data_IF_248650178422
#
_entry.id   IF_248650178422
#
_cell.length_a   1.000
_cell.length_b   1.000
_cell.length_c   1.000
_cell.angle_alpha   90.00
_cell.angle_beta   90.00
_cell.angle_gamma   90.00
#
_symmetry.space_group_name_H-M   'P 1'
#
loop_
_entity.id
_entity.type
_entity.pdbx_description
1 polymer ?
#
# COMPACT_ATOMS: atom_id res chain seq x y z
N UNK A 1 1.71 55.91 -10.34
CA UNK A 1 3.16 54.67 -9.50
C UNK A 1 2.02 53.60 -8.57
N UNK A 2 0.59 52.70 -9.49
CA UNK A 2 0.43 51.84 -9.06
C UNK A 2 1.09 50.80 -9.02
N UNK A 3 1.52 50.62 -7.78
CA UNK A 3 2.06 49.67 -7.12
C UNK A 3 1.19 48.32 -6.69
N UNK A 4 0.67 47.88 -7.77
CA UNK A 4 0.77 46.75 -7.72
C UNK A 4 1.58 45.53 -7.55
N UNK A 5 1.45 45.56 -5.73
CA UNK A 5 1.88 44.59 -4.88
C UNK A 5 1.01 43.08 -5.19
N UNK A 6 1.94 43.06 -6.00
CA UNK A 6 1.71 41.38 -6.33
C UNK A 6 1.75 40.74 -5.28
N UNK A 7 0.98 40.38 -4.45
CA UNK A 7 1.01 39.47 -3.19
C UNK A 7 1.25 38.34 -3.79
N UNK A 8 2.46 37.73 -3.95
CA UNK A 8 3.02 36.40 -3.82
C UNK A 8 2.46 36.15 -2.75
N UNK A 9 0.82 35.50 -2.52
CA UNK A 9 1.02 34.65 -1.24
C UNK A 9 1.80 33.34 -2.00
N UNK A 10 2.70 33.02 -1.27
CA UNK A 10 3.53 31.98 -1.44
C UNK A 10 2.47 31.04 -0.94
N UNK A 11 2.56 30.39 -1.73
CA UNK A 11 1.31 29.17 -1.31
C UNK A 11 1.66 27.93 -0.63
N UNK A 12 1.78 28.24 0.94
CA UNK A 12 2.24 27.74 1.89
C UNK A 12 0.91 26.24 2.10
N UNK A 13 0.12 26.11 1.19
CA UNK A 13 -0.42 24.82 1.13
C UNK A 13 0.88 23.81 1.63
N UNK A 14 0.53 23.10 3.13
CA UNK A 14 0.74 21.75 3.35
C UNK A 14 0.86 21.00 2.01
N UNK A 15 2.06 20.78 1.51
CA UNK A 15 2.26 19.73 0.59
C UNK A 15 2.83 18.41 1.15
N UNK A 16 1.59 18.02 1.35
CA UNK A 16 1.51 16.39 1.86
C UNK A 16 1.94 15.16 0.94
N UNK A 17 2.40 14.56 0.84
CA UNK A 17 2.65 12.79 -0.03
C UNK A 17 2.38 11.68 -0.02
N UNK A 18 1.03 11.61 0.96
CA UNK A 18 0.41 10.78 1.13
C UNK A 18 0.18 10.11 -0.02
N UNK A 19 -0.58 10.26 -0.98
CA UNK A 19 -0.65 9.92 -2.26
C UNK A 19 0.61 8.90 -2.53
N UNK A 20 1.66 9.18 -2.57
CA UNK A 20 2.99 8.54 -2.85
C UNK A 20 3.10 7.48 -1.67
N UNK A 21 2.95 7.88 -0.89
CA UNK A 21 3.18 6.80 0.56
C UNK A 21 2.53 5.84 0.21
N UNK A 22 1.05 6.02 -0.24
CA UNK A 22 0.05 4.75 -0.28
C UNK A 22 0.56 3.96 -1.63
N UNK A 23 0.88 4.30 -2.77
CA UNK A 23 1.31 3.96 -3.47
C UNK A 23 2.69 2.93 -3.30
N UNK A 24 3.48 3.60 -2.70
CA UNK A 24 4.89 2.70 -2.60
C UNK A 24 3.88 1.54 -1.24
N UNK A 25 3.49 1.97 -0.39
CA UNK A 25 2.71 0.59 0.43
C UNK A 25 2.34 -0.66 -0.73
N UNK A 26 1.30 -0.51 -1.30
CA UNK A 26 0.84 -0.76 -2.21
C UNK A 26 1.44 -1.46 -3.01
N UNK A 27 2.59 -1.21 -3.41
CA UNK A 27 3.59 -1.72 -4.15
C UNK A 27 4.91 -3.20 -3.48
N UNK A 28 5.13 -2.05 -2.46
CA UNK A 28 6.06 -3.14 -1.11
C UNK A 28 4.96 -4.57 -0.75
N UNK A 29 3.94 -4.25 -0.78
CA UNK A 29 3.03 -5.30 -0.24
C UNK A 29 2.66 -5.96 -1.20
N UNK A 30 2.52 -6.09 -2.56
CA UNK A 30 2.69 -6.75 -3.50
C UNK A 30 3.87 -8.00 -4.08
N UNK A 31 5.00 -7.10 -3.73
CA UNK A 31 6.51 -7.76 -3.84
C UNK A 31 6.36 -8.54 -2.80
N UNK A 32 5.76 -8.36 -1.75
CA UNK A 32 5.58 -8.83 0.13
C UNK A 32 4.90 -10.27 -0.53
N UNK A 33 3.61 -10.04 -0.73
CA UNK A 33 3.07 -11.36 -1.22
C UNK A 33 3.57 -12.42 -2.42
N UNK A 34 3.76 -11.56 -3.38
CA UNK A 34 4.78 -12.74 -4.39
C UNK A 34 5.67 -13.48 -4.03
N UNK A 35 6.60 -12.74 -3.36
CA UNK A 35 8.01 -13.66 -2.37
C UNK A 35 7.14 -14.73 -1.23
N UNK A 36 6.14 -14.55 -0.83
CA UNK A 36 5.75 -14.93 0.04
C UNK A 36 5.03 -16.85 -1.01
N UNK A 37 4.14 -16.29 -1.63
CA UNK A 37 3.76 -17.42 -2.93
C UNK A 37 4.65 -18.47 -3.12
N UNK A 38 6.17 -17.77 -3.54
CA UNK A 38 6.53 -18.18 -4.24
C UNK A 38 7.70 -19.19 -3.53
N UNK A 39 8.55 -18.78 -2.49
CA UNK A 39 8.86 -18.80 -1.53
C UNK A 39 7.97 -20.79 -0.85
N UNK A 40 6.64 -20.30 -0.18
CA UNK A 40 5.46 -21.27 -0.13
C UNK A 40 5.69 -22.15 -1.06
N UNK A 41 5.62 -22.38 -2.65
CA UNK A 41 5.51 -23.12 -3.93
C UNK A 41 6.82 -23.76 -3.51
N UNK A 42 8.25 -23.74 -3.36
CA UNK A 42 9.21 -24.48 -2.99
C UNK A 42 9.73 -24.97 -1.78
N UNK A 43 8.77 -24.92 -0.81
CA UNK A 43 9.03 -25.60 0.53
C UNK A 43 8.09 -26.93 0.42
N UNK A 44 8.81 -27.40 1.20
CA UNK A 44 7.64 -29.16 1.18
C UNK A 44 6.54 -28.85 2.50
N UNK A 45 5.56 -29.27 2.66
CA UNK A 45 4.64 -29.56 3.51
C UNK A 45 5.07 -29.00 4.87
N UNK A 46 6.06 -30.21 5.50
CA UNK A 46 6.94 -30.41 6.58
C UNK A 46 7.95 -28.94 6.73
N UNK A 47 8.66 -28.72 5.70
CA UNK A 47 9.48 -27.29 6.29
C UNK A 47 8.51 -25.92 6.07
N UNK A 48 7.17 -26.28 5.67
CA UNK A 48 6.29 -24.64 5.54
C UNK A 48 5.27 -24.92 6.52
N UNK A 49 5.63 -25.80 7.29
CA UNK A 49 5.01 -25.67 8.99
C UNK A 49 6.38 -25.73 9.69
N UNK A 50 7.41 -26.01 9.96
CA UNK A 50 8.06 -25.27 10.67
C UNK A 50 9.14 -23.92 10.32
N UNK A 51 9.01 -23.20 9.14
CA UNK A 51 9.77 -22.56 8.79
C UNK A 51 8.46 -21.05 9.00
N UNK A 52 7.17 -21.17 8.62
CA UNK A 52 6.39 -20.22 9.22
C UNK A 52 6.47 -18.94 8.27
N UNK A 53 7.45 -18.51 7.34
CA UNK A 53 8.14 -17.58 6.90
C UNK A 53 7.21 -16.90 5.81
N UNK A 54 6.80 -18.04 4.82
CA UNK A 54 5.84 -17.58 4.41
C UNK A 54 4.51 -16.91 4.95
N UNK A 55 3.94 -17.26 5.88
CA UNK A 55 2.61 -16.69 6.65
C UNK A 55 3.47 -15.38 7.28
N UNK A 56 4.66 -15.23 8.03
CA UNK A 56 4.90 -13.96 8.19
C UNK A 56 5.03 -12.66 6.98
N UNK A 57 5.54 -13.25 5.69
CA UNK A 57 5.55 -12.48 4.91
C UNK A 57 4.02 -11.90 4.44
N UNK A 58 3.19 -12.62 4.15
CA UNK A 58 2.07 -12.49 3.99
C UNK A 58 0.70 -12.00 5.36
N UNK A 59 1.29 -11.96 6.42
CA UNK A 59 0.96 -10.93 7.34
C UNK A 59 1.25 -9.76 6.82
N UNK A 60 2.70 -9.19 6.96
CA UNK A 60 3.32 -8.02 6.69
C UNK A 60 3.21 -7.53 5.44
N UNK A 61 2.66 -8.49 4.23
CA UNK A 61 2.40 -7.91 3.12
C UNK A 61 0.87 -7.45 3.59
N UNK A 62 -0.25 -7.77 3.94
CA UNK A 62 -1.52 -7.65 4.24
C UNK A 62 -1.33 -6.42 5.50
N UNK A 63 -0.51 -6.05 6.70
CA UNK A 63 -0.14 -5.19 7.15
C UNK A 63 0.14 -3.64 6.50
N UNK A 64 0.97 -4.09 5.41
CA UNK A 64 1.62 -2.56 4.23
C UNK A 64 0.37 -2.48 3.62
N UNK A 65 -0.36 -3.29 3.02
CA UNK A 65 -1.46 -2.93 2.39
C UNK A 65 -2.68 -2.08 2.96
N UNK A 66 -2.75 -2.04 4.08
CA UNK A 66 -4.09 -2.05 5.05
C UNK A 66 -3.48 -0.31 5.48
N UNK A 67 -2.22 -0.16 5.64
CA UNK A 67 -1.68 0.93 5.88
C UNK A 67 -1.71 1.80 4.16
N UNK A 68 -1.70 1.36 3.21
CA UNK A 68 -1.44 1.72 2.11
C UNK A 68 -2.82 2.12 1.68
N UNK A 69 -3.75 1.97 2.33
CA UNK A 69 -5.53 1.71 2.02
C UNK A 69 -5.60 3.02 2.76
N UNK A 70 -5.28 3.32 3.95
CA UNK A 70 -5.41 4.21 4.94
C UNK A 70 -4.96 5.83 4.06
N UNK A 71 -3.37 5.31 3.94
CA UNK A 71 -2.80 6.72 3.60
C UNK A 71 -3.67 7.21 2.23
N UNK A 72 -3.83 5.92 1.47
CA UNK A 72 -3.96 6.48 0.12
C UNK A 72 -5.97 7.59 0.84
N UNK A 73 -6.41 6.84 1.28
CA UNK A 73 -7.87 7.77 1.78
C UNK A 73 -7.57 9.15 2.19
N UNK A 74 -6.79 9.11 3.18
CA UNK A 74 -6.37 10.11 3.66
C UNK A 74 -5.55 11.26 2.36
N UNK A 75 -4.49 10.56 1.72
CA UNK A 75 -4.47 11.50 0.58
C UNK A 75 -5.12 11.91 -0.29
N UNK A 76 -6.39 11.42 -0.61
CA UNK A 76 -7.36 11.76 -1.14
C UNK A 76 -8.71 12.74 -0.85
N UNK A 77 -8.85 13.00 0.88
CA UNK A 77 -9.69 13.50 1.33
C UNK A 77 -8.67 14.64 2.10
N UNK A 78 -7.14 14.96 1.90
CA UNK A 78 -6.84 16.30 2.27
C UNK A 78 -5.90 17.16 1.05
N UNK A 79 -5.33 17.97 1.22
CA UNK A 79 -5.20 19.04 0.47
C UNK A 79 -3.79 18.18 -0.37
N UNK A 80 -3.82 16.88 -0.37
CA UNK A 80 -2.79 16.39 -1.22
C UNK A 80 -2.00 16.91 -2.29
N UNK A 81 -1.13 17.25 -2.43
CA UNK A 81 -0.71 17.61 -4.19
C UNK A 81 -0.61 16.57 -5.43
N UNK A 82 -0.55 15.06 -4.74
CA UNK A 82 -0.29 14.25 -5.62
C UNK A 82 -1.57 13.50 -5.80
N UNK A 83 -2.94 13.98 -6.19
CA UNK A 83 -4.09 13.22 -5.74
C UNK A 83 -4.06 12.08 -6.78
N UNK A 84 -3.64 11.86 -7.84
CA UNK A 84 -3.34 11.01 -8.87
C UNK A 84 -2.20 10.09 -8.76
N UNK A 85 -1.92 9.83 -7.38
CA UNK A 85 -0.52 9.16 -7.17
C UNK A 85 -1.66 8.47 -5.94
N UNK A 86 -2.38 9.27 -5.28
CA UNK A 86 -3.15 8.76 -3.62
C UNK A 86 -4.66 7.62 -4.81
N UNK A 87 -5.26 7.91 -6.03
CA UNK A 87 -6.05 7.22 -6.72
C UNK A 87 -5.40 5.81 -7.39
N UNK A 88 -4.15 5.81 -7.48
CA UNK A 88 -3.45 4.79 -8.51
C UNK A 88 -2.97 4.20 -6.93
N UNK A 89 -2.71 4.79 -6.02
CA UNK A 89 -2.50 3.99 -4.66
C UNK A 89 -3.51 3.03 -3.72
N UNK A 90 -4.19 3.73 -3.78
CA UNK A 90 -5.73 3.16 -3.57
C UNK A 90 -6.07 1.92 -4.66
N UNK A 91 -6.40 2.06 -5.63
CA UNK A 91 -6.42 1.45 -7.01
C UNK A 91 -5.35 -0.22 -6.82
N UNK A 92 -4.34 0.04 -6.38
CA UNK A 92 -3.31 -0.54 -6.61
C UNK A 92 -3.65 -1.61 -4.94
N UNK A 93 -3.81 -1.17 -4.10
CA UNK A 93 -3.98 -1.80 -2.31
C UNK A 93 -5.43 -2.26 -2.30
N UNK A 94 -6.27 -2.22 -3.32
CA UNK A 94 -7.73 -2.50 -3.41
C UNK A 94 -7.44 -4.05 -3.82
N UNK A 95 -6.59 -3.70 -5.19
CA UNK A 95 -6.36 -5.06 -5.92
C UNK A 95 -5.25 -5.99 -5.13
N UNK A 96 -4.30 -5.45 -4.57
CA UNK A 96 -3.51 -6.68 -3.64
C UNK A 96 -4.60 -6.79 -2.38
N UNK A 97 -5.88 -6.22 -1.99
CA UNK A 97 -6.05 -6.55 -0.97
C UNK A 97 -7.39 -8.15 -1.29
N UNK A 98 -7.63 -7.90 -2.16
CA UNK A 98 -8.55 -9.41 -2.73
C UNK A 98 -7.83 -10.18 -2.83
N UNK A 99 -6.16 -10.10 -3.41
CA UNK A 99 -5.57 -11.55 -3.05
C UNK A 99 -4.79 -11.85 -1.74
N UNK A 100 -4.66 -11.10 -0.84
CA UNK A 100 -4.82 -11.28 0.42
C UNK A 100 -5.91 -12.04 1.04
N UNK A 101 -7.40 -11.54 0.89
CA UNK A 101 -8.35 -12.04 1.41
C UNK A 101 -8.72 -13.25 0.86
N UNK A 102 -8.13 -13.92 -0.86
CA UNK A 102 -8.29 -14.97 -1.15
C UNK A 102 -7.33 -15.86 -0.59
N UNK A 103 -6.19 -15.48 -0.20
CA UNK A 103 -4.94 -16.48 0.63
C UNK A 103 -5.27 -16.76 2.13
N UNK A 104 -6.07 -15.79 2.37
CA UNK A 104 -6.22 -15.84 3.91
C UNK A 104 -7.69 -16.88 4.14
N UNK A 105 -8.56 -16.71 3.13
CA UNK A 105 -10.01 -17.60 2.77
C UNK A 105 -9.50 -19.05 2.54
N UNK A 106 -8.42 -19.42 2.05
CA UNK A 106 -8.07 -20.43 1.28
C UNK A 106 -7.09 -21.45 2.15
N UNK A 107 -6.26 -20.67 3.32
CA UNK A 107 -5.73 -20.99 4.26
C UNK A 107 -6.53 -21.57 5.17
N UNK A 108 -8.15 -20.65 5.69
CA UNK A 108 -8.82 -21.14 6.58
C UNK A 108 -9.83 -22.27 5.53
N UNK A 109 -10.17 -22.75 4.54
CA UNK A 109 -10.74 -23.81 4.41
C UNK A 109 -10.17 -25.14 3.92
N UNK A 110 -8.66 -25.13 4.32
CA UNK A 110 -7.89 -26.46 4.50
C UNK A 110 -7.85 -26.81 5.89
#
# INVERSE_FOLDING_TARGET
MDDKKITLRLNTRSQTGFGIVSLAFGVVSIGLFVAATILAAFLSEEQLVRQHLPGWLEILAAAMNMAGLVTGAVGETTRDTFKGAAHAGLAVNILAALFHLWVLAAGFML
#
